data_IF_033301277398
#
_entry.id   IF_033301277398
#
_cell.length_a   1.000
_cell.length_b   1.000
_cell.length_c   1.000
_cell.angle_alpha   90.00
_cell.angle_beta   90.00
_cell.angle_gamma   90.00
#
_symmetry.space_group_name_H-M   'P 1'
#
loop_
_entity.id
_entity.type
_entity.pdbx_description
1 polymer ?
#
# COMPACT_ATOMS: atom_id res chain seq x y z
N UNK A 1 9.95 -62.04 -61.65
CA UNK A 1 9.85 -60.81 -61.19
C UNK A 1 8.97 -60.73 -59.86
N UNK A 2 10.29 -60.03 -58.60
CA UNK A 2 9.72 -60.17 -57.47
C UNK A 2 9.06 -58.30 -57.32
N UNK A 3 7.53 -58.24 -56.33
CA UNK A 3 7.35 -56.79 -56.42
C UNK A 3 8.09 -56.81 -55.16
N UNK A 4 8.83 -55.51 -54.97
CA UNK A 4 9.10 -54.97 -53.32
C UNK A 4 7.99 -54.36 -52.66
N UNK A 5 7.82 -54.48 -51.58
CA UNK A 5 6.47 -53.97 -51.00
C UNK A 5 7.70 -52.63 -50.26
N UNK A 6 7.25 -51.31 -50.43
CA UNK A 6 7.96 -50.73 -49.65
C UNK A 6 7.05 -50.02 -48.69
N UNK A 7 7.87 -50.24 -47.36
CA UNK A 7 7.14 -50.26 -46.34
C UNK A 7 6.42 -49.00 -45.74
N UNK A 8 5.48 -48.52 -45.43
CA UNK A 8 4.47 -46.99 -44.99
C UNK A 8 5.32 -46.41 -44.05
N UNK A 9 6.83 -45.72 -44.57
CA UNK A 9 7.53 -44.73 -43.68
C UNK A 9 6.32 -43.35 -43.56
N UNK A 10 5.11 -43.43 -43.86
CA UNK A 10 4.33 -42.18 -43.67
C UNK A 10 3.63 -41.98 -42.58
N UNK A 11 3.41 -43.52 -41.54
CA UNK A 11 2.65 -43.62 -40.34
C UNK A 11 3.99 -43.06 -39.43
N UNK A 12 5.23 -42.98 -39.29
CA UNK A 12 5.66 -42.05 -37.68
C UNK A 12 5.75 -40.50 -38.36
N UNK A 13 5.45 -40.51 -39.59
CA UNK A 13 6.07 -38.90 -39.74
C UNK A 13 4.27 -38.25 -39.85
N UNK A 14 3.52 -38.84 -39.57
CA UNK A 14 1.98 -38.62 -39.42
C UNK A 14 1.85 -38.11 -37.85
N UNK A 15 2.64 -39.45 -37.36
CA UNK A 15 2.69 -39.64 -35.59
C UNK A 15 3.37 -38.12 -35.06
N UNK A 16 4.83 -37.98 -35.54
CA UNK A 16 5.25 -36.68 -35.32
C UNK A 16 4.87 -35.36 -35.11
N UNK A 17 3.96 -35.56 -36.47
CA UNK A 17 3.14 -33.68 -37.02
C UNK A 17 1.86 -33.94 -35.84
N UNK A 18 1.30 -34.71 -35.81
CA UNK A 18 -0.35 -34.69 -34.89
C UNK A 18 0.55 -34.33 -33.15
N UNK A 19 2.00 -34.84 -32.71
CA UNK A 19 2.59 -34.87 -31.68
C UNK A 19 2.84 -32.87 -31.72
N UNK A 20 3.49 -32.45 -33.01
CA UNK A 20 3.97 -31.17 -32.77
C UNK A 20 2.58 -29.89 -32.75
N UNK A 21 1.62 -30.64 -33.53
CA UNK A 21 1.03 -29.58 -33.21
C UNK A 21 0.52 -29.51 -31.98
N UNK A 22 0.15 -30.62 -31.61
CA UNK A 22 -0.85 -30.82 -29.92
C UNK A 22 0.07 -29.79 -29.04
N UNK A 23 1.50 -30.14 -29.14
CA UNK A 23 2.45 -29.16 -27.93
C UNK A 23 2.17 -27.34 -28.20
N UNK A 24 2.01 -27.47 -29.79
CA UNK A 24 1.87 -25.79 -29.86
C UNK A 24 0.60 -25.52 -29.60
N UNK A 25 -0.71 -26.02 -29.77
CA UNK A 25 -2.11 -25.86 -29.12
C UNK A 25 -1.81 -25.77 -27.65
N UNK A 26 -1.24 -26.50 -26.77
CA UNK A 26 -0.86 -26.37 -25.17
C UNK A 26 -0.31 -25.35 -24.90
N UNK A 27 1.26 -25.18 -25.55
CA UNK A 27 1.97 -24.00 -25.32
C UNK A 27 1.04 -22.79 -25.47
N UNK A 28 0.09 -22.84 -26.82
CA UNK A 28 -0.13 -21.53 -26.95
C UNK A 28 -1.63 -20.99 -25.62
N UNK A 29 -2.46 -22.23 -25.88
CA UNK A 29 -3.31 -22.21 -24.52
C UNK A 29 -2.46 -21.77 -23.43
N UNK A 30 -1.36 -22.20 -22.67
CA UNK A 30 -1.01 -21.91 -21.55
C UNK A 30 -0.01 -20.50 -21.45
N UNK A 31 0.47 -19.85 -22.61
CA UNK A 31 0.61 -18.44 -23.08
C UNK A 31 -0.81 -17.47 -22.69
N UNK A 32 -1.64 -18.25 -23.63
CA UNK A 32 -2.94 -17.31 -23.38
C UNK A 32 -3.42 -17.22 -22.19
N UNK A 33 -3.63 -17.63 -21.52
CA UNK A 33 -4.20 -18.04 -19.85
C UNK A 33 -3.24 -17.12 -19.09
N UNK A 34 -2.40 -16.81 -19.28
CA UNK A 34 -1.53 -15.84 -18.72
C UNK A 34 -1.88 -14.21 -18.94
N UNK A 35 -2.99 -13.73 -20.20
CA UNK A 35 -3.06 -12.61 -20.15
C UNK A 35 -4.44 -12.38 -20.33
N UNK A 36 -5.00 -12.28 -19.39
CA UNK A 36 -6.53 -11.72 -18.98
C UNK A 36 -6.37 -10.02 -19.32
N UNK A 37 -6.36 -9.56 -20.11
CA UNK A 37 -6.26 -7.81 -20.26
C UNK A 37 -7.85 -7.76 -20.65
N UNK A 38 -8.71 -8.38 -19.71
CA UNK A 38 -9.99 -7.50 -20.03
C UNK A 38 -9.58 -6.15 -20.33
N UNK A 39 -10.51 -5.35 -20.78
CA UNK A 39 -10.48 -3.89 -21.44
C UNK A 39 -11.12 -3.34 -20.09
N UNK A 40 -10.70 -2.65 -19.60
CA UNK A 40 -10.91 -1.83 -18.47
C UNK A 40 -11.72 -0.98 -18.95
N UNK A 41 -13.42 -1.15 -18.44
CA UNK A 41 -13.96 0.00 -18.74
C UNK A 41 -13.47 1.51 -18.26
N UNK A 42 -13.89 2.24 -19.60
CA UNK A 42 -13.48 3.78 -19.73
C UNK A 42 -14.01 4.38 -18.49
N UNK A 43 -14.97 3.78 -17.82
CA UNK A 43 -15.21 4.58 -16.33
C UNK A 43 -15.26 4.31 -14.92
N UNK A 44 -14.87 3.07 -15.12
CA UNK A 44 -14.10 2.49 -14.29
C UNK A 44 -12.64 2.96 -14.06
N UNK A 45 -12.55 4.32 -12.57
CA UNK A 45 -11.26 4.30 -11.87
C UNK A 45 -10.20 3.08 -11.96
N UNK A 46 -9.22 3.30 -12.75
CA UNK A 46 -8.64 2.53 -12.85
C UNK A 46 -7.75 1.98 -11.47
N UNK A 47 -8.48 1.10 -10.68
CA UNK A 47 -7.75 0.37 -9.27
C UNK A 47 -6.84 -0.92 -9.76
N UNK A 48 -5.92 -0.56 -10.60
CA UNK A 48 -4.81 -1.44 -11.15
C UNK A 48 -4.10 -1.16 -10.79
N UNK A 49 -3.58 -1.58 -9.35
CA UNK A 49 -2.61 -1.93 -8.44
C UNK A 49 -2.86 -0.83 -7.29
N UNK A 50 -3.02 -2.65 -6.42
CA UNK A 50 -3.06 -2.16 -5.04
C UNK A 50 -1.76 -1.52 -4.43
N UNK A 51 -2.13 -0.05 -4.48
CA UNK A 51 -0.99 0.94 -4.60
C UNK A 51 -0.30 0.53 -3.26
N UNK A 52 1.64 0.76 -3.35
CA UNK A 52 2.42 0.32 -2.41
C UNK A 52 2.08 1.42 -1.41
N UNK A 53 1.94 2.68 -1.55
CA UNK A 53 1.43 4.14 -0.81
C UNK A 53 0.49 3.58 0.25
N UNK A 54 -1.06 2.65 -0.28
CA UNK A 54 -1.94 2.65 0.59
C UNK A 54 -1.44 1.22 1.42
N UNK A 55 -0.41 -0.18 1.05
CA UNK A 55 0.05 -0.77 1.89
C UNK A 55 1.01 0.45 3.05
N UNK A 56 1.58 1.13 2.57
CA UNK A 56 2.41 2.26 3.65
C UNK A 56 1.58 2.84 4.40
N UNK A 57 0.51 4.00 3.78
CA UNK A 57 -0.17 4.35 4.93
C UNK A 57 -0.65 3.34 5.95
N UNK A 58 -1.35 2.04 5.66
CA UNK A 58 -2.14 1.20 6.65
C UNK A 58 -0.64 0.83 7.25
N UNK A 59 0.29 -0.03 7.23
CA UNK A 59 1.46 0.64 8.03
C UNK A 59 1.63 1.54 9.49
N UNK A 60 1.92 2.69 8.48
CA UNK A 60 1.77 3.86 9.26
C UNK A 60 0.83 4.43 10.48
N UNK A 61 -0.80 3.97 9.90
CA UNK A 61 -1.55 3.82 10.69
C UNK A 61 -1.76 3.23 11.88
N UNK A 62 -1.43 1.47 11.50
CA UNK A 62 -1.16 0.08 12.75
C UNK A 62 0.10 0.62 13.65
N UNK A 63 1.37 1.22 13.33
CA UNK A 63 2.11 1.94 13.77
C UNK A 63 2.15 2.65 15.07
N UNK A 64 1.20 3.84 14.57
CA UNK A 64 0.37 4.75 15.10
C UNK A 64 -0.66 4.38 16.44
N UNK A 65 -1.64 3.98 16.08
CA UNK A 65 -2.22 3.52 16.89
C UNK A 65 -1.83 1.95 17.97
N UNK A 66 -0.74 1.54 17.48
CA UNK A 66 -0.06 0.77 18.33
C UNK A 66 0.63 1.29 19.74
N UNK A 67 1.20 2.76 19.00
CA UNK A 67 2.18 3.31 19.61
C UNK A 67 0.87 4.13 20.48
N UNK A 68 -0.30 4.66 20.61
CA UNK A 68 -1.56 4.92 21.44
C UNK A 68 -1.47 4.11 22.28
N UNK A 69 -2.03 3.31 21.88
CA UNK A 69 -2.62 2.29 22.66
C UNK A 69 -1.83 1.59 23.60
N UNK A 70 -0.46 1.23 23.59
CA UNK A 70 0.73 0.97 24.38
C UNK A 70 1.20 2.33 25.28
N UNK A 71 0.83 3.57 24.98
CA UNK A 71 1.18 4.51 25.67
C UNK A 71 -0.20 4.87 26.22
N UNK A 72 -1.21 4.39 26.73
CA UNK A 72 -2.42 4.18 27.28
C UNK A 72 -3.27 5.29 27.42
N UNK A 73 -3.14 6.50 26.08
CA UNK A 73 -4.09 7.07 25.84
C UNK A 73 -5.80 7.41 25.76
N UNK A 74 -6.22 7.41 26.77
CA UNK A 74 -7.91 7.59 26.38
C UNK A 74 -8.27 7.59 25.24
N UNK A 75 -9.12 6.72 24.44
CA UNK A 75 -9.75 6.87 23.03
C UNK A 75 -10.35 8.64 23.09
N UNK A 76 -10.93 8.64 23.95
CA UNK A 76 -11.55 10.30 24.04
C UNK A 76 -10.58 11.22 23.72
N UNK A 77 -9.15 10.99 23.55
CA UNK A 77 -8.02 11.81 23.66
C UNK A 77 -7.49 11.91 22.06
N UNK A 78 -8.12 11.08 21.43
CA UNK A 78 -7.73 10.88 19.95
C UNK A 78 -8.81 11.64 19.10
N UNK A 79 -8.48 12.71 18.40
CA UNK A 79 -9.57 13.16 17.97
C UNK A 79 -9.04 13.45 16.09
N UNK A 80 -9.85 12.85 15.56
CA UNK A 80 -9.65 13.07 14.05
C UNK A 80 -10.28 14.52 13.35
N UNK A 81 -9.53 15.23 13.04
CA UNK A 81 -10.00 16.55 12.67
C UNK A 81 -10.27 16.49 11.32
N UNK A 82 -10.26 15.54 10.29
CA UNK A 82 -10.10 15.49 8.80
C UNK A 82 -9.73 14.24 8.90
N UNK A 83 -10.37 13.82 7.46
CA UNK A 83 -9.56 13.04 6.36
C UNK A 83 -9.99 13.42 4.94
N UNK A 84 -8.94 13.86 4.83
CA UNK A 84 -9.41 14.58 3.22
C UNK A 84 -8.72 13.49 1.99
N UNK A 85 -9.65 13.42 0.95
CA UNK A 85 -9.37 12.74 -0.41
C UNK A 85 -8.47 13.79 -1.31
N UNK A 86 -7.02 12.98 -1.39
CA UNK A 86 -6.29 13.21 -1.86
C UNK A 86 -5.86 12.56 -2.85
N UNK A 87 -5.14 13.06 -4.58
CA UNK A 87 -4.71 12.58 -5.65
C UNK A 87 -3.52 13.37 -5.99
N UNK A 88 -2.79 12.68 -6.43
CA UNK A 88 -1.46 12.75 -7.67
C UNK A 88 -1.11 11.84 -8.54
N UNK A 89 -1.50 12.42 -9.73
CA UNK A 89 -0.74 11.36 -10.93
C UNK A 89 -1.96 10.30 -10.82
N UNK A 90 -1.58 9.07 -10.65
CA UNK A 90 -2.93 7.71 -10.36
C UNK A 90 -2.86 7.40 -9.30
N UNK A 91 -2.41 8.04 -8.49
CA UNK A 91 -2.43 7.50 -6.87
C UNK A 91 -3.72 8.30 -6.29
N UNK A 92 -4.54 7.30 -5.23
CA UNK A 92 -5.32 8.76 -4.38
C UNK A 92 -5.19 7.87 -3.00
N UNK A 93 -5.37 8.83 -2.16
CA UNK A 93 -5.06 8.25 -0.75
C UNK A 93 -6.00 9.64 -0.02
N UNK A 94 -6.54 9.25 1.17
CA UNK A 94 -7.06 9.84 2.51
C UNK A 94 -5.51 10.54 3.24
N UNK A 95 -5.65 12.11 3.86
CA UNK A 95 -4.65 12.56 4.06
C UNK A 95 -5.43 12.48 5.82
N UNK A 96 -4.85 12.11 6.59
CA UNK A 96 -5.32 12.16 7.90
C UNK A 96 -4.84 12.87 8.70
N UNK A 97 -5.67 13.58 9.66
CA UNK A 97 -5.44 14.82 10.63
C UNK A 97 -5.66 14.27 11.79
N UNK A 98 -4.87 14.09 12.59
CA UNK A 98 -4.97 13.39 13.71
C UNK A 98 -4.71 14.24 14.70
N UNK A 99 -5.36 14.71 16.12
CA UNK A 99 -5.00 15.39 17.71
C UNK A 99 -5.12 14.68 18.42
N UNK A 100 -3.68 14.74 19.20
CA UNK A 100 -3.64 14.27 20.50
C UNK A 100 -3.76 14.85 21.43
N UNK A 101 -4.51 14.95 22.53
CA UNK A 101 -4.96 15.49 23.40
C UNK A 101 -3.94 15.32 24.82
N UNK A 102 -2.79 15.35 25.35
CA UNK A 102 -2.08 15.08 26.46
C UNK A 102 -2.03 15.98 27.31
N UNK A 103 -2.07 15.31 28.47
CA UNK A 103 -2.14 16.56 29.75
C UNK A 103 -1.42 17.31 29.83
N UNK A 104 0.00 17.32 29.48
CA UNK A 104 1.46 17.98 29.65
C UNK A 104 2.11 17.84 28.65
N UNK A 105 3.04 18.62 28.56
CA UNK A 105 4.42 19.02 27.68
C UNK A 105 4.83 17.67 27.29
N UNK A 106 5.30 17.13 29.27
CA UNK A 106 6.64 15.74 28.86
C UNK A 106 5.88 14.32 28.55
N UNK A 107 4.57 14.45 29.13
CA UNK A 107 3.50 13.22 28.05
C UNK A 107 3.80 13.66 26.64
N UNK A 108 3.25 14.87 26.10
CA UNK A 108 3.26 15.05 24.57
C UNK A 108 4.84 14.72 23.93
N UNK A 109 5.58 15.14 24.53
CA UNK A 109 7.33 14.59 24.10
C UNK A 109 7.67 13.02 24.35
N UNK A 110 7.30 12.74 25.42
CA UNK A 110 7.25 10.98 25.47
C UNK A 110 6.04 10.71 24.73
N UNK A 111 5.14 10.47 24.40
CA UNK A 111 4.17 10.20 23.02
C UNK A 111 4.69 10.35 21.43
N UNK A 112 5.27 11.78 21.53
CA UNK A 112 6.26 11.73 20.03
C UNK A 112 7.13 11.25 20.66
N UNK A 113 7.88 10.86 21.17
CA UNK A 113 9.50 9.55 21.11
C UNK A 113 8.80 8.24 21.03
N UNK A 114 7.40 7.75 21.19
CA UNK A 114 6.81 6.46 21.21
C UNK A 114 6.73 6.34 19.76
N UNK A 115 5.80 7.23 19.08
CA UNK A 115 5.75 7.52 18.15
C UNK A 115 6.57 7.58 16.68
N UNK A 116 7.92 7.93 16.86
CA UNK A 116 8.94 7.90 16.70
C UNK A 116 9.30 7.08 16.15
N UNK A 117 9.80 6.20 17.48
CA UNK A 117 10.22 4.92 17.62
C UNK A 117 9.50 3.90 16.62
N UNK A 118 7.84 3.79 16.43
CA UNK A 118 7.52 2.79 16.18
C UNK A 118 7.24 2.98 14.83
N UNK A 119 7.60 3.98 13.95
CA UNK A 119 7.78 4.38 12.54
C UNK A 119 9.12 4.14 12.30
N UNK A 120 10.03 3.96 13.20
CA UNK A 120 11.91 3.48 12.82
C UNK A 120 12.00 2.46 11.38
N UNK A 121 10.68 1.12 11.96
CA UNK A 121 10.86 0.20 10.89
C UNK A 121 10.85 0.41 9.72
N UNK A 122 9.90 1.87 9.07
CA UNK A 122 9.70 2.40 7.89
C UNK A 122 10.43 3.25 7.44
N UNK A 123 11.33 3.71 8.05
CA UNK A 123 12.45 5.07 7.85
C UNK A 123 12.94 5.00 6.34
N UNK A 124 12.98 4.18 5.66
CA UNK A 124 13.45 4.42 4.14
C UNK A 124 12.40 4.77 3.40
N UNK A 125 10.72 4.88 3.66
CA UNK A 125 9.70 5.23 2.84
C UNK A 125 9.25 5.98 3.65
N UNK A 126 9.18 6.67 5.33
CA UNK A 126 8.87 7.17 5.88
C UNK A 126 9.72 8.31 6.72
N UNK A 127 9.21 9.56 6.13
CA UNK A 127 9.90 10.86 6.63
C UNK A 127 8.90 11.43 8.22
N UNK A 128 9.39 11.77 9.20
CA UNK A 128 8.15 12.69 9.98
C UNK A 128 9.54 13.95 10.00
N UNK A 129 8.29 15.17 9.69
CA UNK A 129 8.57 16.70 9.84
C UNK A 129 8.11 17.32 10.65
N UNK A 130 9.09 18.47 11.27
CA UNK A 130 8.36 18.88 12.35
C UNK A 130 7.75 20.09 11.66
N UNK A 131 6.89 20.79 11.97
CA UNK A 131 6.13 22.04 11.16
C UNK A 131 6.17 23.08 12.24
N UNK A 132 5.82 24.01 11.92
CA UNK A 132 5.97 25.47 12.68
C UNK A 132 4.28 25.16 13.31
N UNK A 133 4.39 25.30 14.91
CA UNK A 133 3.34 25.25 15.89
C UNK A 133 3.77 26.55 16.73
N UNK A 134 1.99 27.12 16.89
CA UNK A 134 2.31 28.31 17.90
C UNK A 134 1.62 27.60 19.30
N UNK A 135 2.28 28.39 20.34
CA UNK A 135 1.73 27.18 21.78
C UNK A 135 2.15 26.61 22.36
N UNK A 136 1.49 25.88 22.77
CA UNK A 136 1.18 24.66 23.35
C UNK A 136 0.90 23.17 22.49
N UNK A 137 0.96 23.37 21.31
CA UNK A 137 0.95 22.30 20.42
C UNK A 137 2.74 21.88 19.51
N UNK A 138 2.73 20.26 19.59
CA UNK A 138 3.47 19.66 18.45
C UNK A 138 2.80 19.83 17.55
N UNK A 139 3.25 20.28 16.41
CA UNK A 139 2.67 19.88 14.63
C UNK A 139 3.66 19.10 14.17
N UNK A 140 3.46 17.98 13.30
CA UNK A 140 4.31 17.59 12.36
C UNK A 140 3.81 16.23 11.25
N UNK A 141 4.73 16.74 10.15
CA UNK A 141 3.65 16.06 9.25
C UNK A 141 4.42 14.37 8.66
N UNK A 142 3.55 13.83 8.60
CA UNK A 142 4.21 12.48 8.58
C UNK A 142 4.26 12.07 6.69
N UNK A 143 5.11 11.96 6.15
CA UNK A 143 5.51 11.53 4.17
C UNK A 143 5.71 10.50 4.22
N UNK A 144 5.37 10.04 3.34
CA UNK A 144 5.61 8.58 2.97
C UNK A 144 5.95 8.28 0.84
N UNK A 145 6.46 8.19 0.93
CA UNK A 145 7.82 8.08 -0.30
C UNK A 145 7.43 9.39 -0.78
N UNK A 146 7.46 10.76 -0.71
CA UNK A 146 7.63 12.02 -1.05
C UNK A 146 6.30 12.64 -0.70
N UNK A 147 5.21 11.44 -0.65
CA UNK A 147 3.42 12.15 -0.51
C UNK A 147 2.90 12.44 1.20
N UNK A 148 2.70 13.33 1.59
CA UNK A 148 2.00 13.94 2.87
C UNK A 148 0.76 13.06 3.38
N UNK A 149 0.57 12.00 3.98
CA UNK A 149 -0.30 11.28 4.20
C UNK A 149 -1.24 11.83 5.30
N UNK A 150 -0.04 11.57 6.42
CA UNK A 150 -0.62 12.49 7.74
C UNK A 150 -0.30 13.60 8.63
N UNK A 151 -1.01 13.77 9.25
CA UNK A 151 -0.46 15.01 10.50
C UNK A 151 -1.04 14.76 11.90
N UNK A 152 0.12 14.95 12.46
CA UNK A 152 -0.05 14.19 14.07
C UNK A 152 -0.14 15.77 14.64
N UNK A 153 -0.89 16.47 15.61
CA UNK A 153 -0.89 17.55 16.20
C UNK A 153 -0.85 16.82 17.79
N UNK A 154 -0.32 17.50 18.96
CA UNK A 154 0.01 16.97 19.97
C UNK A 154 -0.27 18.02 20.92
N UNK A 155 -1.18 18.28 21.55
CA UNK A 155 -1.65 19.53 22.13
C UNK A 155 -1.71 19.33 23.43
N UNK A 156 -1.40 20.01 24.42
CA UNK A 156 -1.12 19.73 26.19
C UNK A 156 -1.32 21.02 26.73
N UNK A 157 -1.54 20.35 28.13
CA UNK A 157 -1.85 21.64 29.33
C UNK A 157 -3.79 21.49 29.26
N UNK A 158 -4.29 22.58 30.36
CA UNK A 158 -5.90 22.84 30.41
C UNK A 158 -6.42 22.85 28.82
N UNK A 159 -7.12 21.89 28.76
CA UNK A 159 -8.43 21.54 27.85
C UNK A 159 -9.00 22.19 28.50
N UNK A 160 -10.35 23.46 27.74
CA UNK A 160 -11.36 24.01 27.98
C UNK A 160 -12.65 22.89 28.29
N UNK A 161 -13.52 22.45 29.16
CA UNK A 161 -14.31 21.65 29.12
C UNK A 161 -15.25 21.86 27.62
#
# INVERSE_FOLDING_TARGET
>A
MKRKRKKPWVLPLFLVFTLCVAAFVFCSFWLLKGKNNSPVPLYEESYLGGDELSTLIRKIDLSIYEALYRSGIPEKNVVFQGVDPRGRKKQHWEFTRLLLRCTDETTARSLLGKIRKALLPLKQQVSIRKEKSPGRVFSFSIVANGVPTHRLLLSFGAFPK
#
